data_IF_928587996293
#
_entry.id   IF_928587996293
#
_cell.length_a   1.000
_cell.length_b   1.000
_cell.length_c   1.000
_cell.angle_alpha   90.00
_cell.angle_beta   90.00
_cell.angle_gamma   90.00
#
_symmetry.space_group_name_H-M   'P 1'
#
loop_
_entity.id
_entity.type
_entity.pdbx_description
1 polymer ?
#
# COMPACT_ATOMS: atom_id res chain seq x y z
N UNK A 1 -10.97 -36.42 6.78
CA UNK A 1 -10.66 -35.89 5.74
C UNK A 1 -9.31 -36.64 5.33
N UNK A 2 -9.28 -37.49 4.38
CA UNK A 2 -8.46 -38.29 3.72
C UNK A 2 -8.20 -37.65 2.64
N UNK A 3 -7.05 -36.88 2.75
CA UNK A 3 -5.84 -36.09 1.55
C UNK A 3 -5.70 -36.84 0.52
N UNK A 4 -6.34 -36.97 -0.68
CA UNK A 4 -5.31 -38.12 -1.62
C UNK A 4 -4.58 -37.50 -2.68
N UNK A 5 -4.85 -38.19 -3.59
CA UNK A 5 -3.03 -37.78 -4.51
C UNK A 5 -3.19 -36.14 -4.96
N UNK A 6 -4.32 -36.46 -5.43
CA UNK A 6 -5.02 -35.18 -6.73
C UNK A 6 -5.18 -33.98 -5.42
N UNK A 7 -5.27 -34.20 -4.31
CA UNK A 7 -5.03 -33.10 -2.92
C UNK A 7 -3.37 -32.72 -2.85
N UNK A 8 -2.62 -34.03 -2.80
CA UNK A 8 -1.15 -33.61 -2.61
C UNK A 8 -0.62 -32.54 -3.74
N UNK A 9 -1.17 -32.89 -5.27
CA UNK A 9 -0.74 -32.48 -6.44
C UNK A 9 -0.99 -30.88 -6.59
N UNK A 10 -1.98 -30.79 -5.90
CA UNK A 10 -2.98 -29.29 -5.50
C UNK A 10 -1.99 -28.44 -4.63
N UNK A 11 -1.94 -29.00 -3.76
CA UNK A 11 -0.95 -28.14 -2.35
C UNK A 11 0.86 -28.36 -3.17
N UNK A 12 1.32 -29.08 -3.42
CA UNK A 12 2.34 -28.95 -4.56
C UNK A 12 2.60 -27.71 -5.43
N UNK A 13 1.50 -27.83 -6.55
CA UNK A 13 1.44 -26.40 -7.24
C UNK A 13 0.91 -25.19 -6.04
N UNK A 14 0.70 -24.99 -5.20
CA UNK A 14 0.14 -23.74 -4.84
C UNK A 14 1.30 -23.50 -4.05
N UNK A 15 2.31 -24.29 -3.47
CA UNK A 15 3.30 -24.32 -2.54
C UNK A 15 4.14 -23.58 -3.83
N UNK A 16 4.50 -23.98 -4.94
CA UNK A 16 5.52 -23.61 -6.02
C UNK A 16 5.16 -22.67 -6.37
N UNK A 17 3.75 -22.25 -6.42
CA UNK A 17 3.33 -20.45 -6.96
C UNK A 17 3.58 -20.03 -5.55
N UNK A 18 3.60 -19.86 -4.53
CA UNK A 18 3.78 -19.28 -3.75
C UNK A 18 5.46 -18.75 -3.07
N UNK A 19 6.08 -20.14 -3.39
CA UNK A 19 7.36 -19.99 -3.63
C UNK A 19 8.02 -18.84 -4.16
N UNK A 20 7.79 -19.01 -5.77
CA UNK A 20 7.89 -18.12 -6.88
C UNK A 20 7.51 -16.54 -6.60
N UNK A 21 6.17 -16.46 -5.93
CA UNK A 21 5.74 -15.22 -5.63
C UNK A 21 6.66 -14.36 -4.57
N UNK A 22 6.94 -14.84 -3.28
CA UNK A 22 8.15 -15.10 -2.72
C UNK A 22 9.46 -14.68 -2.89
N UNK A 23 9.46 -15.32 -4.12
CA UNK A 23 11.39 -15.17 -5.21
C UNK A 23 11.58 -13.83 -5.59
N UNK A 24 10.16 -13.50 -6.23
CA UNK A 24 9.93 -12.08 -6.59
C UNK A 24 9.72 -11.04 -6.66
N UNK A 25 8.85 -11.01 -5.40
CA UNK A 25 8.63 -9.89 -4.62
C UNK A 25 9.18 -8.90 -4.40
N UNK A 26 10.27 -8.73 -4.32
CA UNK A 26 11.63 -8.03 -4.22
C UNK A 26 11.22 -7.41 -2.73
N UNK A 27 11.98 -5.98 -2.39
CA UNK A 27 11.69 -5.04 -1.63
C UNK A 27 10.72 -3.55 -1.75
N UNK A 28 10.18 -3.48 -0.58
CA UNK A 28 9.59 -1.95 -0.91
C UNK A 28 10.06 -0.99 -1.39
N UNK A 29 9.71 -0.71 -2.71
CA UNK A 29 10.52 0.24 -3.55
C UNK A 29 10.04 1.95 -3.10
N UNK A 30 8.75 2.01 -2.77
CA UNK A 30 7.83 3.11 -2.15
C UNK A 30 8.71 3.85 -1.29
N UNK A 31 8.32 5.29 -1.04
CA UNK A 31 8.37 6.10 -0.18
C UNK A 31 7.78 6.20 0.99
N UNK A 32 8.52 5.61 2.45
CA UNK A 32 7.43 6.33 3.38
C UNK A 32 7.08 7.36 3.60
N UNK A 33 5.59 7.30 4.14
CA UNK A 33 5.38 9.15 4.46
C UNK A 33 6.40 9.59 5.94
N UNK A 34 6.46 10.78 5.74
CA UNK A 34 7.24 10.95 6.82
C UNK A 34 6.39 11.24 8.19
N UNK A 35 7.44 11.32 8.69
CA UNK A 35 6.74 11.50 10.79
C UNK A 35 7.02 13.02 10.83
N UNK A 36 6.63 14.01 10.56
CA UNK A 36 6.73 15.84 10.62
C UNK A 36 5.48 16.21 11.33
N UNK A 37 5.58 17.71 11.46
CA UNK A 37 4.37 18.54 11.92
C UNK A 37 3.48 18.30 11.15
N UNK A 38 3.57 18.44 9.70
CA UNK A 38 2.46 18.70 8.39
C UNK A 38 1.87 17.38 8.57
N UNK A 39 2.63 15.53 8.90
CA UNK A 39 2.45 14.54 8.28
C UNK A 39 1.71 13.90 9.88
N UNK A 40 1.99 14.18 10.95
CA UNK A 40 1.62 14.16 12.39
C UNK A 40 0.24 13.57 12.48
N UNK A 41 -0.58 14.56 11.74
CA UNK A 41 -2.40 14.05 11.95
C UNK A 41 -2.66 13.21 11.59
N UNK A 42 -2.31 12.45 10.30
CA UNK A 42 -2.36 11.54 9.24
C UNK A 42 -1.86 10.43 9.95
N UNK A 43 -0.93 10.33 10.91
CA UNK A 43 -0.86 9.21 11.64
C UNK A 43 -1.89 9.01 12.76
N UNK A 44 -2.51 9.51 13.47
CA UNK A 44 -3.62 9.87 14.13
C UNK A 44 -4.55 9.42 13.92
N UNK A 45 -5.05 10.00 12.59
CA UNK A 45 -6.16 9.86 11.50
C UNK A 45 -5.99 8.25 11.16
N UNK A 46 -5.18 7.34 10.81
CA UNK A 46 -5.02 6.28 10.66
C UNK A 46 -4.97 5.01 11.71
N UNK A 47 -4.67 5.91 12.86
CA UNK A 47 -5.10 4.73 14.22
C UNK A 47 -6.18 4.91 14.63
N UNK A 48 -7.08 5.94 14.66
CA UNK A 48 -8.55 5.99 15.01
C UNK A 48 -9.46 5.84 14.22
N UNK A 49 -9.12 6.15 12.44
CA UNK A 49 -10.39 6.17 11.82
C UNK A 49 -9.63 5.16 10.71
N UNK A 50 -8.99 4.65 10.62
CA UNK A 50 -8.09 4.56 9.44
C UNK A 50 -7.33 4.67 7.57
N UNK A 51 -6.67 3.60 7.37
CA UNK A 51 -5.94 4.50 6.35
C UNK A 51 -6.70 5.37 5.03
N UNK A 52 -8.10 4.47 4.60
CA UNK A 52 -8.94 5.34 4.05
C UNK A 52 -9.50 6.50 3.93
N UNK A 53 -9.33 6.88 5.64
CA UNK A 53 -9.95 8.28 5.69
C UNK A 53 -8.51 9.21 5.82
N UNK A 54 -7.30 9.10 6.33
CA UNK A 54 -5.90 9.79 5.85
C UNK A 54 -6.11 10.38 4.82
N UNK A 55 -6.18 8.94 3.26
CA UNK A 55 -5.85 9.34 2.14
C UNK A 55 -7.14 10.39 1.53
N UNK A 56 -7.56 10.68 2.21
CA UNK A 56 -8.85 11.92 1.40
C UNK A 56 -8.00 12.90 2.00
N UNK A 57 -7.13 13.45 2.75
CA UNK A 57 -6.94 14.80 3.06
C UNK A 57 -5.54 14.98 2.01
N UNK A 58 -4.65 14.16 1.46
CA UNK A 58 -3.39 13.84 0.97
C UNK A 58 -3.93 14.56 -0.20
N UNK A 59 -4.53 14.81 -0.86
CA UNK A 59 -4.46 15.40 -2.51
C UNK A 59 -4.92 17.12 -1.93
N UNK A 60 -5.16 17.62 -0.69
CA UNK A 60 -5.21 18.74 -0.57
C UNK A 60 -3.94 19.92 -0.59
N UNK A 61 -2.59 18.83 -0.38
CA UNK A 61 -1.09 19.58 -1.07
C UNK A 61 -1.09 18.61 -1.72
N UNK A 62 -1.04 16.99 -2.20
CA UNK A 62 -0.24 16.51 -3.38
C UNK A 62 -1.85 16.52 -4.45
N UNK A 63 -1.05 17.39 -5.27
CA UNK A 63 -1.91 17.78 -6.14
C UNK A 63 -0.98 18.69 -7.64
N UNK A 64 -1.58 18.23 -9.12
CA UNK A 64 -0.94 18.66 -10.11
C UNK A 64 -1.49 20.74 -10.02
N UNK A 65 -1.98 21.19 -9.35
CA UNK A 65 -2.70 22.10 -9.94
C UNK A 65 -2.18 23.37 -8.58
N UNK A 66 -0.78 23.27 -8.22
CA UNK A 66 -0.50 23.94 -7.88
C UNK A 66 -0.14 23.43 -5.97
N UNK A 67 -0.23 22.32 -5.73
CA UNK A 67 0.27 21.49 -4.63
C UNK A 67 2.07 20.83 -4.56
N UNK A 68 2.14 20.54 -3.85
CA UNK A 68 3.12 19.18 -4.50
C UNK A 68 2.97 18.58 -5.34
N UNK A 69 3.47 18.56 -6.25
CA UNK A 69 3.18 17.88 -8.07
C UNK A 69 3.15 15.92 -7.45
N UNK A 70 3.25 15.52 -8.62
CA UNK A 70 3.51 14.04 -8.59
C UNK A 70 4.88 13.73 -9.77
N UNK A 71 5.38 12.57 -9.33
CA UNK A 71 6.70 12.26 -10.51
C UNK A 71 5.67 12.17 -11.42
N UNK A 72 6.41 12.22 -12.84
CA UNK A 72 5.79 11.60 -14.01
C UNK A 72 5.52 10.26 -14.05
N UNK A 73 5.96 9.63 -13.62
CA UNK A 73 5.69 8.13 -13.41
C UNK A 73 4.90 7.54 -12.57
N UNK A 74 4.06 8.72 -11.43
CA UNK A 74 3.41 7.98 -10.61
C UNK A 74 1.56 7.78 -10.87
N UNK A 75 1.32 6.50 -10.09
CA UNK A 75 0.38 5.58 -10.81
C UNK A 75 -0.91 7.19 -10.49
N UNK A 76 -1.56 7.40 -11.83
CA UNK A 76 -2.60 8.63 -12.01
C UNK A 76 -3.90 7.98 -11.08
N UNK A 77 -4.57 9.11 -10.47
CA UNK A 77 -5.42 8.74 -9.39
C UNK A 77 -6.98 7.78 -10.63
N UNK A 78 -7.46 6.57 -9.50
CA UNK A 78 -8.23 5.83 -9.84
C UNK A 78 -9.49 6.71 -10.37
N UNK A 79 -10.21 5.89 -11.61
CA UNK A 79 -11.49 6.69 -12.29
C UNK A 79 -12.70 6.86 -10.99
N UNK A 80 -12.55 5.50 -9.82
CA UNK A 80 -13.59 5.62 -8.73
C UNK A 80 -12.69 5.56 -7.21
N UNK A 81 -13.42 6.80 -6.16
CA UNK A 81 -12.62 6.52 -4.67
C UNK A 81 -11.69 7.10 -4.91
N UNK A 82 -11.14 7.75 -3.61
CA UNK A 82 -9.75 8.77 -3.10
C UNK A 82 -8.62 7.38 -3.41
N UNK A 83 -7.16 8.23 -3.99
CA UNK A 83 -6.46 7.70 -3.86
C UNK A 83 -5.84 6.65 -3.17
N UNK A 84 -5.69 5.78 -3.08
CA UNK A 84 -5.20 4.88 -1.73
C UNK A 84 -3.70 5.28 -1.36
N UNK A 85 -3.51 6.47 -1.42
CA UNK A 85 -2.00 6.71 -0.60
C UNK A 85 -1.04 5.77 -0.09
N UNK A 86 -1.98 5.77 1.16
CA UNK A 86 -1.14 4.67 2.48
C UNK A 86 -1.03 3.08 2.00
N UNK A 87 -1.58 2.75 0.93
CA UNK A 87 -1.13 1.48 0.05
C UNK A 87 -0.15 1.30 -0.15
N UNK A 88 0.44 2.50 -0.95
CA UNK A 88 2.19 2.11 -1.38
C UNK A 88 2.88 2.49 -0.56
N UNK A 89 2.44 4.18 0.13
CA UNK A 89 3.30 5.30 0.72
C UNK A 89 3.00 5.10 2.58
N UNK A 90 3.82 3.64 2.76
CA UNK A 90 3.19 3.15 4.06
C UNK A 90 3.92 4.62 5.06
N UNK A 91 3.15 4.02 6.47
CA UNK A 91 3.73 4.95 7.44
C UNK A 91 4.91 4.45 8.13
N UNK A 92 5.66 4.98 8.92
CA UNK A 92 7.11 4.89 9.33
C UNK A 92 6.23 4.32 10.66
N UNK A 93 6.98 3.23 10.70
CA UNK A 93 7.01 2.29 12.34
C UNK A 93 7.41 3.25 13.47
N UNK A 94 6.45 4.15 14.17
CA UNK A 94 6.69 4.15 15.32
C UNK A 94 6.43 3.11 16.00
N UNK A 95 7.97 2.80 16.88
CA UNK A 95 8.67 1.67 17.39
C UNK A 95 8.05 2.44 18.80
#
# INVERSE_FOLDING_TARGET
>A
MQIGKKDWMFIGLVAIVLLVFFAISGKEKTKKVPLDDQHKPFYEIVQKQGKMEADKGCPACHNEQGGVPFPVKHPVKPKDGPMRCLFCHKLQQTK
#
